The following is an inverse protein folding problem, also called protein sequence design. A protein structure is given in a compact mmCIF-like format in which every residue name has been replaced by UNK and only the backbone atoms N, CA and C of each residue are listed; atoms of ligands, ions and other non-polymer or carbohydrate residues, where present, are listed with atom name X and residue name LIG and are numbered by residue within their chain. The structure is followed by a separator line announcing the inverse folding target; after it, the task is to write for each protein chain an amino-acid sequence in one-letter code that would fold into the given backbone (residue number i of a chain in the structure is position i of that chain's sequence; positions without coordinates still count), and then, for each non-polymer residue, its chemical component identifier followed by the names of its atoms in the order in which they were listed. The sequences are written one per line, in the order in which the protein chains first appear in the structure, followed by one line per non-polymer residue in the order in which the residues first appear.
data_IF_940683167252
#
_entry.id   IF_940683167252
#
_cell.length_a   1.000
_cell.length_b   1.000
_cell.length_c   1.000
_cell.angle_alpha   90.00
_cell.angle_beta   90.00
_cell.angle_gamma   90.00
#
_symmetry.space_group_name_H-M   'P 1'
#
loop_
_entity.id
_entity.type
_entity.pdbx_description
1 polymer ?
#
# COMPACT_ATOMS: atom_id res chain seq x y z
N UNK A 1 -2.21 -20.07 -1.25
CA UNK A 1 -3.21 -20.00 -1.99
C UNK A 1 -4.01 -19.04 -1.15
N UNK A 2 -4.50 -19.34 -0.11
CA UNK A 2 -5.53 -18.47 1.13
C UNK A 2 -4.73 -17.39 1.30
N UNK A 3 -3.41 -17.08 1.75
CA UNK A 3 -2.34 -15.99 1.93
C UNK A 3 -2.86 -14.87 1.00
N UNK A 4 -2.42 -15.21 -0.27
CA UNK A 4 -2.20 -14.05 -1.71
C UNK A 4 -3.52 -13.95 -1.83
N UNK A 5 -4.32 -14.37 -1.53
CA UNK A 5 -6.01 -14.52 -1.93
C UNK A 5 -6.06 -13.13 -0.69
N UNK A 6 -5.69 -13.19 0.52
CA UNK A 6 -6.26 -12.39 1.39
C UNK A 6 -5.26 -10.82 1.06
N UNK A 7 -4.05 -11.05 1.02
CA UNK A 7 -3.20 -9.70 0.33
C UNK A 7 -4.18 -8.97 -0.62
N UNK A 8 -4.22 -9.63 -1.93
CA UNK A 8 -4.90 -9.04 -2.88
C UNK A 8 -6.33 -8.38 -2.58
N UNK A 9 -7.32 -9.54 -1.32
CA UNK A 9 -8.17 -8.84 -1.19
C UNK A 9 -7.72 -7.12 -0.12
N UNK A 10 -6.52 -7.27 0.58
CA UNK A 10 -6.19 -6.56 1.23
C UNK A 10 -5.74 -5.06 0.26
N UNK A 11 -5.39 -5.25 -0.71
CA UNK A 11 -5.29 -4.34 -1.72
C UNK A 11 -6.22 -3.68 -2.27
N UNK A 12 -7.34 -4.65 -2.59
CA UNK A 12 -8.92 -3.92 -2.96
C UNK A 12 -9.45 -3.34 -1.77
N UNK A 13 -9.94 -3.30 -0.87
CA UNK A 13 -9.78 -2.70 0.43
C UNK A 13 -9.34 -1.58 0.89
N UNK A 14 -7.92 -1.12 0.22
CA UNK A 14 -6.88 -0.22 0.16
C UNK A 14 -7.56 0.64 -0.37
N UNK A 15 -7.48 0.44 -2.07
CA UNK A 15 -8.37 1.34 -3.13
C UNK A 15 -9.71 1.42 -2.36
N UNK A 16 -10.35 0.76 -2.09
CA UNK A 16 -12.06 1.15 -1.76
C UNK A 16 -11.89 2.56 -1.06
N UNK A 17 -11.12 1.93 0.02
CA UNK A 17 -11.31 3.34 1.38
C UNK A 17 -10.07 4.34 0.68
N UNK A 18 -9.75 4.74 -0.30
CA UNK A 18 -8.83 5.57 -0.28
C UNK A 18 -7.49 5.44 -0.03
N UNK A 19 -7.17 4.22 0.37
CA UNK A 19 -5.33 4.63 1.09
C UNK A 19 -4.27 4.65 -0.06
N UNK A 20 -4.50 4.09 -1.25
CA UNK A 20 -4.16 4.21 -2.59
C UNK A 20 -3.48 5.83 -2.78
N UNK A 21 -4.84 6.60 -3.00
CA UNK A 21 -4.80 7.99 -2.94
C UNK A 21 -4.00 8.50 -2.01
N UNK A 22 -3.83 8.14 -0.55
CA UNK A 22 -2.94 9.17 0.16
C UNK A 22 -1.88 8.55 0.32
N UNK A 23 -1.42 7.36 -0.32
CA UNK A 23 -0.32 7.06 -0.35
C UNK A 23 0.38 7.58 -1.62
N UNK A 24 -0.49 7.84 -2.96
CA UNK A 24 0.15 8.57 -4.40
C UNK A 24 0.37 9.97 -3.64
N UNK A 25 -0.62 10.72 -3.14
CA UNK A 25 -0.18 11.93 -2.68
C UNK A 25 1.18 11.97 -1.62
N UNK A 26 1.34 11.02 -0.86
CA UNK A 26 2.57 10.73 0.37
C UNK A 26 3.57 10.58 -0.25
N UNK A 27 3.67 9.93 -1.22
CA UNK A 27 4.68 9.41 -2.27
C UNK A 27 5.18 10.66 -2.92
N UNK A 28 4.76 11.84 -3.49
CA UNK A 28 4.81 12.76 -4.28
C UNK A 28 5.91 13.48 -3.93
N UNK A 29 6.68 14.00 -4.90
CA UNK A 29 8.81 15.07 -4.06
C UNK A 29 8.84 14.12 -3.27
N UNK A 30 8.91 12.84 -3.09
CA UNK A 30 9.66 12.46 -1.67
C UNK A 30 11.11 12.06 -2.59
N UNK A 31 12.05 11.41 -1.81
CA UNK A 31 13.13 10.76 -2.56
C UNK A 31 12.95 9.50 -2.12
N UNK A 32 13.98 8.34 -3.44
CA UNK A 32 13.65 7.58 -3.63
C UNK A 32 13.80 6.52 -1.99
N UNK A 33 14.28 6.96 -1.59
CA UNK A 33 14.53 6.12 -0.12
C UNK A 33 13.48 6.19 0.64
N UNK A 34 12.75 7.87 1.21
CA UNK A 34 11.43 7.92 1.69
C UNK A 34 9.99 7.22 0.72
N UNK A 35 10.24 7.32 -0.40
CA UNK A 35 9.14 6.81 -1.28
C UNK A 35 9.17 4.86 -0.92
N UNK A 36 10.18 4.70 -1.21
CA UNK A 36 10.56 3.41 -0.85
C UNK A 36 9.84 3.02 0.48
N UNK A 37 10.19 3.56 1.96
CA UNK A 37 9.94 3.29 3.07
C UNK A 37 7.93 3.19 3.07
N UNK A 38 7.85 4.28 2.42
CA UNK A 38 6.44 3.97 2.03
C UNK A 38 5.43 3.34 1.41
N UNK A 39 6.08 2.34 0.25
CA UNK A 39 5.95 1.41 -0.22
C UNK A 39 5.84 -0.08 0.84
N UNK A 40 7.05 -0.04 1.96
CA UNK A 40 7.22 -1.09 2.36
C UNK A 40 5.81 -1.25 3.47
N UNK A 41 5.66 0.50 3.64
CA UNK A 41 4.34 0.53 4.79
C UNK A 41 2.42 -0.07 4.28
N UNK A 42 2.83 0.39 2.55
CA UNK A 42 1.53 0.00 2.28
C UNK A 42 1.44 -1.37 2.05
N UNK A 43 2.59 -2.22 1.22
CA UNK A 43 2.57 -3.89 1.35
C UNK A 43 2.22 -4.30 2.91
N UNK A 44 2.64 -3.88 4.10
CA UNK A 44 2.95 -4.57 5.24
C UNK A 44 1.19 -4.59 5.94
N UNK A 45 0.16 -3.23 4.88
CA UNK A 45 -0.74 -3.09 5.68
C UNK A 45 -1.50 -4.66 4.88
N UNK A 46 -1.25 -4.95 3.61
CA UNK A 46 -2.19 -5.86 3.05
C UNK A 46 -1.67 -7.24 2.95
N UNK A 47 -0.70 -7.34 4.01
CA UNK A 47 -0.32 -8.69 4.49
C UNK A 47 -0.51 -8.79 5.98
N UNK A 48 -1.39 -7.64 6.67
CA UNK A 48 -1.29 -7.87 8.02
C UNK A 48 -3.15 -8.54 8.21
#
# INVERSE_FOLDING_TARGET
MAYVIAHEVGHHIQNEIGTMDDYASARQGKSKIEANQLNVKLESQADY
#
